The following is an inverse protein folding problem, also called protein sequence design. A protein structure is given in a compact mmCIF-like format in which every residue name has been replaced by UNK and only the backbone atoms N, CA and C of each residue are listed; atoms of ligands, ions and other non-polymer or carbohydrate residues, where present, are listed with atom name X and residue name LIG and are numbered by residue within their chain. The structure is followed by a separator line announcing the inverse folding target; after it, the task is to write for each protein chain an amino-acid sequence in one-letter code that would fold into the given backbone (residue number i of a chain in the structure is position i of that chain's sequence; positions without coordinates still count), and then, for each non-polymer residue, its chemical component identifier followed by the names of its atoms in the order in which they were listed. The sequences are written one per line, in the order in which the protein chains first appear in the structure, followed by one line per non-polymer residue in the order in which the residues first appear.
data_IF_008188965865
#
_entry.id   IF_008188965865
#
_cell.length_a   1.000
_cell.length_b   1.000
_cell.length_c   1.000
_cell.angle_alpha   90.00
_cell.angle_beta   90.00
_cell.angle_gamma   90.00
#
_symmetry.space_group_name_H-M   'P 1'
#
loop_
_entity.id
_entity.type
_entity.pdbx_description
1 polymer ?
#
# COMPACT_ATOMS: atom_id res chain seq x y z
N UNK A 1 15.13 10.24 0.28
CA UNK A 1 14.15 9.70 0.90
C UNK A 1 13.89 8.25 0.15
N UNK A 2 13.91 7.47 0.99
CA UNK A 2 13.69 5.69 0.86
C UNK A 2 12.83 5.60 0.27
N UNK A 3 12.29 4.55 -0.30
CA UNK A 3 10.96 3.79 -1.10
C UNK A 3 10.01 3.56 -0.02
N UNK A 4 10.21 3.43 1.28
CA UNK A 4 9.49 3.29 2.54
C UNK A 4 8.71 4.77 2.64
N UNK A 5 9.44 6.02 2.69
CA UNK A 5 8.79 7.42 3.70
C UNK A 5 8.09 7.78 2.20
N UNK A 6 8.08 7.42 1.09
CA UNK A 6 7.60 7.82 0.14
C UNK A 6 5.91 6.65 -0.12
N UNK A 7 6.19 5.81 0.30
CA UNK A 7 4.94 4.73 0.11
C UNK A 7 4.22 5.42 1.23
N UNK A 8 4.65 5.45 2.31
CA UNK A 8 3.47 5.87 3.52
C UNK A 8 2.82 7.31 3.65
N UNK A 9 3.79 8.27 2.57
CA UNK A 9 3.24 9.34 2.42
C UNK A 9 1.96 9.58 1.51
N UNK A 10 2.68 8.41 0.28
CA UNK A 10 1.28 8.30 -0.81
C UNK A 10 0.21 8.32 0.26
N UNK A 11 0.17 6.89 0.64
CA UNK A 11 -0.92 6.05 1.35
C UNK A 11 -1.49 7.14 2.84
N UNK A 12 -0.61 7.91 2.93
CA UNK A 12 -1.36 8.75 4.68
C UNK A 12 -2.29 9.84 3.48
N UNK A 13 -1.73 9.97 2.05
CA UNK A 13 -2.50 10.48 1.68
C UNK A 13 -4.36 10.42 1.14
N UNK A 14 -4.17 8.91 1.16
CA UNK A 14 -5.54 8.09 0.98
C UNK A 14 -6.17 7.79 2.29
N UNK A 15 -5.50 8.08 3.02
CA UNK A 15 -6.21 7.85 4.99
C UNK A 15 -5.70 6.40 5.13
N UNK A 16 -5.17 5.85 4.71
CA UNK A 16 -4.20 4.40 4.82
C UNK A 16 -3.28 4.51 5.75
N UNK A 17 -2.74 4.18 6.37
CA UNK A 17 -1.84 3.78 7.36
C UNK A 17 -1.27 2.53 7.14
N UNK A 18 0.12 2.68 6.82
CA UNK A 18 0.87 1.27 7.10
C UNK A 18 1.30 0.62 8.24
N UNK A 19 0.54 -0.63 8.52
CA UNK A 19 0.30 -1.21 9.76
C UNK A 19 -0.61 -0.62 11.28
N UNK A 20 -1.59 -0.27 10.42
CA UNK A 20 -2.40 0.33 11.08
C UNK A 20 -3.82 -0.76 11.61
N UNK A 21 -5.01 0.42 12.57
CA UNK A 21 -5.40 -1.36 13.19
C UNK A 21 -7.20 -0.84 12.13
N UNK A 22 -7.34 -0.13 10.95
CA UNK A 22 -8.09 0.23 10.32
C UNK A 22 -8.13 -1.40 9.32
N UNK A 23 -9.43 -2.03 9.19
CA UNK A 23 -9.96 -2.80 8.21
C UNK A 23 -9.41 -2.49 6.57
N UNK A 24 -8.99 -1.58 6.22
CA UNK A 24 -8.44 -1.26 5.17
C UNK A 24 -7.43 -0.59 5.25
N UNK A 25 -6.17 -0.46 6.22
CA UNK A 25 -5.07 -0.45 6.86
C UNK A 25 -4.36 -1.49 6.13
N UNK A 26 -2.57 -1.30 5.31
CA UNK A 26 -2.21 -2.25 4.97
C UNK A 26 -1.72 -2.78 6.14
N UNK A 27 -1.02 -4.27 6.21
CA UNK A 27 0.00 -4.71 6.91
C UNK A 27 1.21 -5.27 6.13
N UNK A 28 2.10 -5.16 6.50
CA UNK A 28 3.33 -5.01 5.82
C UNK A 28 4.41 -5.93 6.28
N UNK A 29 4.48 -7.15 5.91
CA UNK A 29 5.21 -8.28 6.24
C UNK A 29 6.73 -8.78 5.88
N UNK A 30 6.96 -7.49 4.32
CA UNK A 30 8.24 -7.58 3.83
C UNK A 30 9.17 -6.21 3.43
N UNK A 31 10.04 -5.69 3.78
CA UNK A 31 10.19 -4.76 3.02
C UNK A 31 10.66 -4.17 1.87
N UNK A 32 10.49 -5.33 1.19
CA UNK A 32 11.12 -5.64 -0.21
C UNK A 32 9.85 -5.12 -0.58
N UNK A 33 8.46 -5.08 -0.26
CA UNK A 33 7.36 -4.37 -0.72
C UNK A 33 7.22 -3.29 -1.11
N UNK A 34 8.00 -2.22 -0.61
CA UNK A 34 8.27 -0.75 -0.74
C UNK A 34 9.10 -0.92 -2.05
N UNK A 35 10.47 -1.11 -2.50
CA UNK A 35 11.08 -1.14 -3.77
C UNK A 35 10.29 -1.73 -4.65
N UNK A 36 9.84 -2.84 -4.44
CA UNK A 36 8.84 -3.26 -5.84
C UNK A 36 7.86 -2.85 -6.09
N UNK A 37 6.78 -1.85 -5.58
CA UNK A 37 5.90 -1.07 -5.93
C UNK A 37 6.06 -0.29 -5.92
N UNK A 38 7.42 0.55 -5.98
CA UNK A 38 7.87 1.50 -6.58
C UNK A 38 8.30 1.32 -8.10
N UNK A 39 8.99 0.52 -7.92
CA UNK A 39 9.92 -0.20 -9.54
C UNK A 39 8.73 -0.77 -10.39
N UNK A 40 7.36 -1.34 -10.23
CA UNK A 40 6.49 -1.84 -10.81
C UNK A 40 4.94 -1.23 -10.73
N UNK A 41 5.10 -0.41 -9.85
CA UNK A 41 3.70 0.39 -9.90
C UNK A 41 2.66 -0.98 -9.89
N UNK A 42 1.30 -0.70 -10.14
CA UNK A 42 0.26 -0.77 -10.39
C UNK A 42 0.20 -3.11 -9.60
N UNK A 43 1.02 -3.46 -10.81
CA UNK A 43 0.74 -4.72 -11.17
C UNK A 43 1.94 -5.51 -10.22
N UNK A 44 3.20 -4.58 -9.47
CA UNK A 44 3.78 -4.82 -8.50
C UNK A 44 2.97 -4.99 -7.25
N UNK A 45 2.37 -4.33 -7.03
CA UNK A 45 1.33 -3.92 -5.93
C UNK A 45 0.44 -5.39 -5.95
N UNK A 46 0.05 -6.24 -6.88
CA UNK A 46 -1.23 -6.83 -7.27
C UNK A 46 -0.28 -8.88 -6.70
N UNK A 47 0.80 -8.44 -7.48
CA UNK A 47 1.85 -9.46 -7.57
C UNK A 47 1.99 -9.84 -5.52
N UNK A 48 3.08 -8.59 -5.34
CA UNK A 48 3.28 -8.12 -3.73
C UNK A 48 2.05 -8.89 -2.96
N UNK A 49 1.04 -8.42 -3.05
CA UNK A 49 -0.48 -9.39 -2.13
C UNK A 49 -0.32 -10.52 -2.54
N UNK A 50 -0.20 -11.00 -3.89
CA UNK A 50 -0.16 -12.49 -4.00
C UNK A 50 0.67 -13.62 -3.42
N UNK A 51 1.77 -12.79 -3.28
CA UNK A 51 3.40 -13.31 -2.64
C UNK A 51 3.20 -13.12 -1.19
N UNK A 52 2.15 -12.74 -0.51
CA UNK A 52 1.91 -12.52 1.30
C UNK A 52 2.59 -11.26 1.41
N UNK A 53 3.56 -10.49 0.83
CA UNK A 53 4.31 -9.54 0.96
C UNK A 53 3.47 -8.55 1.91
N UNK A 54 2.21 -8.19 1.87
CA UNK A 54 1.29 -7.10 2.68
C UNK A 54 0.41 -8.37 2.61
N UNK A 55 -1.05 -7.46 3.29
CA UNK A 55 -2.52 -7.96 3.49
C UNK A 55 -3.14 -6.86 4.14
N UNK A 56 -4.54 -6.42 4.06
CA UNK A 56 -5.42 -5.97 4.41
C UNK A 56 -6.99 -6.53 4.52
N UNK A 57 -7.44 -6.77 5.64
CA UNK A 57 -8.65 -7.06 6.27
C UNK A 57 -9.78 -6.47 5.08
N UNK A 58 -9.78 -5.31 4.74
CA UNK A 58 -11.08 -4.90 3.42
C UNK A 58 -9.81 -4.44 2.25
N UNK A 59 -9.47 -5.26 1.58
CA UNK A 59 -9.05 -5.10 0.34
C UNK A 59 -9.62 -3.96 -0.48
N UNK A 60 -10.68 -4.61 -0.71
CA UNK A 60 -12.09 -3.62 -1.13
C UNK A 60 -11.69 -2.44 -1.06
N UNK A 61 -11.72 -1.84 0.11
CA UNK A 61 -12.27 -0.27 0.58
C UNK A 61 -10.61 0.13 0.84
N UNK A 62 -9.38 -1.16 0.80
CA UNK A 62 -7.68 -0.19 0.45
C UNK A 62 -8.26 0.29 -0.77
N UNK A 63 -8.39 -0.32 -1.63
CA UNK A 63 -8.02 -0.36 -3.34
C UNK A 63 -9.21 1.10 -3.77
N UNK A 64 -10.59 1.28 -3.05
CA UNK A 64 -11.23 2.36 -3.34
C UNK A 64 -10.50 3.50 -2.70
N UNK A 65 -9.78 3.53 -1.59
CA UNK A 65 -8.90 4.97 -0.77
C UNK A 65 -8.16 5.12 -1.89
N UNK A 66 -7.25 4.04 -2.17
CA UNK A 66 -6.23 4.47 -2.76
C UNK A 66 -6.73 4.73 -4.14
N UNK A 67 -7.49 4.48 -5.45
CA UNK A 67 -8.04 4.90 -6.64
C UNK A 67 -8.82 5.87 -6.81
N UNK A 68 -9.57 6.67 -5.32
CA UNK A 68 -10.07 7.87 -4.96
C UNK A 68 -9.33 8.99 -4.97
N UNK A 69 -8.19 8.66 -4.40
CA UNK A 69 -7.68 9.52 -3.89
C UNK A 69 -7.32 10.61 -5.19
N UNK A 70 -7.60 12.09 -5.17
CA UNK A 70 -7.01 12.99 -6.02
C UNK A 70 -5.77 13.26 -5.60
N UNK A 71 -4.81 12.73 -6.45
CA UNK A 71 -3.49 13.80 -6.60
C UNK A 71 -3.24 14.96 -7.53
N UNK A 72 -3.61 15.82 -6.37
CA UNK A 72 -3.20 17.05 -6.75
C UNK A 72 -1.73 16.98 -7.03
#
# INVERSE_FOLDING_TARGET
MGSKEKAIRILSRAGVEVNGNKPWDIQVHDERFYNRVFGGGSLALGESYMDAWWDAEDLAAFLTKLLCVKLE
#
